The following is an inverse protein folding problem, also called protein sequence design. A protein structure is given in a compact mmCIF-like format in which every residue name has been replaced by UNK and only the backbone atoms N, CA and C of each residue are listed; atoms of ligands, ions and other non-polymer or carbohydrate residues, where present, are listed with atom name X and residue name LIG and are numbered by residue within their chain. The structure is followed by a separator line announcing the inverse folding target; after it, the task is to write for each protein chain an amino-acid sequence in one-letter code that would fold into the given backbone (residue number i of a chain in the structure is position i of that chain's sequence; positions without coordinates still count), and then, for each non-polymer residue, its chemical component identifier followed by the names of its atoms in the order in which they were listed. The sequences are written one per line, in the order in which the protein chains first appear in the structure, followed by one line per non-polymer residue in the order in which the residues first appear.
data_IF_863175295367
#
_entry.id   IF_863175295367
#
_cell.length_a   1.000
_cell.length_b   1.000
_cell.length_c   1.000
_cell.angle_alpha   90.00
_cell.angle_beta   90.00
_cell.angle_gamma   90.00
#
_symmetry.space_group_name_H-M   'P 1'
#
loop_
_entity.id
_entity.type
_entity.pdbx_description
1 polymer ?
#
# COMPACT_ATOMS: atom_id res chain seq x y z
N UNK A 1 68.73 -10.35 50.39
CA UNK A 1 66.93 -10.83 50.26
C UNK A 1 66.26 -9.83 49.89
N UNK A 2 65.79 -10.61 48.45
CA UNK A 2 65.18 -10.08 47.75
C UNK A 2 63.56 -10.17 48.06
N UNK A 3 62.47 -9.24 48.54
CA UNK A 3 61.06 -10.00 48.63
C UNK A 3 60.41 -9.63 47.65
N UNK A 4 59.78 -10.89 46.68
CA UNK A 4 59.12 -11.30 46.19
C UNK A 4 57.23 -10.82 46.78
N UNK A 5 56.68 -9.80 45.98
CA UNK A 5 55.46 -9.75 46.53
C UNK A 5 54.33 -10.27 44.99
N UNK A 6 53.63 -11.13 45.62
CA UNK A 6 52.69 -11.70 45.15
C UNK A 6 51.73 -10.98 44.93
N UNK A 7 51.38 -10.31 43.82
CA UNK A 7 49.88 -10.00 43.65
C UNK A 7 49.15 -10.81 43.18
N UNK A 8 47.77 -10.65 43.70
CA UNK A 8 46.82 -11.97 43.55
C UNK A 8 45.34 -11.16 42.30
N UNK A 9 45.68 -11.36 41.54
CA UNK A 9 44.61 -10.90 40.52
C UNK A 9 43.10 -11.92 40.67
N UNK A 10 42.40 -10.93 41.31
CA UNK A 10 40.86 -11.80 41.39
C UNK A 10 39.98 -11.36 40.01
N UNK A 11 40.18 -12.55 39.44
CA UNK A 11 39.16 -12.46 38.34
C UNK A 11 38.06 -12.47 38.21
N UNK A 12 37.27 -11.45 38.50
CA UNK A 12 35.36 -11.58 38.54
C UNK A 12 34.85 -12.01 37.70
N UNK A 13 34.42 -13.31 37.21
CA UNK A 13 33.61 -13.36 35.90
C UNK A 13 31.93 -12.78 35.71
N UNK A 14 31.92 -12.19 34.90
CA UNK A 14 30.33 -11.29 34.83
C UNK A 14 29.96 -11.73 33.86
N UNK A 15 28.92 -12.93 34.84
CA UNK A 15 27.98 -13.52 34.03
C UNK A 15 26.89 -12.46 33.15
N UNK A 16 27.02 -12.05 32.12
CA UNK A 16 26.15 -12.24 31.29
C UNK A 16 25.04 -12.60 30.94
N UNK A 17 23.77 -11.59 31.79
CA UNK A 17 22.49 -12.25 31.79
C UNK A 17 21.68 -11.47 30.75
N UNK A 18 21.60 -12.35 29.98
CA UNK A 18 20.38 -12.34 28.40
C UNK A 18 19.03 -11.62 29.53
N UNK A 19 18.80 -10.48 28.30
CA UNK A 19 16.89 -10.72 28.28
C UNK A 19 16.02 -12.14 27.94
N UNK A 20 15.05 -12.45 28.74
CA UNK A 20 14.22 -13.09 28.28
C UNK A 20 13.84 -13.24 27.17
N UNK A 21 13.70 -14.23 26.00
CA UNK A 21 13.83 -13.89 24.78
C UNK A 21 11.90 -13.78 24.75
N UNK A 22 11.28 -12.80 23.33
CA UNK A 22 10.37 -12.44 23.36
C UNK A 22 9.56 -13.87 22.62
N UNK A 23 8.45 -14.52 22.68
CA UNK A 23 7.72 -15.02 22.42
C UNK A 23 6.68 -14.61 20.87
N UNK A 24 7.11 -14.45 20.06
CA UNK A 24 6.24 -13.84 18.55
C UNK A 24 5.62 -14.99 17.98
N UNK A 25 5.62 -15.83 18.11
CA UNK A 25 4.58 -17.16 17.80
C UNK A 25 4.54 -17.03 16.50
N UNK A 26 3.71 -16.85 15.53
CA UNK A 26 3.09 -17.35 14.06
C UNK A 26 2.05 -16.28 13.74
N UNK A 27 2.09 -15.04 14.37
CA UNK A 27 1.19 -14.00 14.24
C UNK A 27 1.62 -13.14 13.18
N UNK A 28 1.04 -12.56 12.66
CA UNK A 28 0.91 -11.66 11.04
C UNK A 28 1.69 -9.89 12.48
N UNK A 29 2.66 -9.83 12.30
CA UNK A 29 3.28 -7.92 12.99
C UNK A 29 3.37 -7.01 12.35
N UNK A 30 2.01 -6.37 11.38
CA UNK A 30 1.72 -5.43 10.37
C UNK A 30 3.07 -4.45 11.00
N UNK A 31 2.95 -3.85 12.50
CA UNK A 31 3.08 -2.81 12.45
C UNK A 31 4.71 -3.14 14.36
N UNK A 32 5.38 -2.53 13.89
CA UNK A 32 6.41 -2.38 14.91
C UNK A 32 6.51 -1.19 15.91
N UNK A 33 6.85 -1.95 17.11
CA UNK A 33 7.04 -0.51 18.39
C UNK A 33 8.45 -1.27 19.18
N UNK A 34 8.52 -0.17 19.89
CA UNK A 34 9.72 -0.47 21.14
C UNK A 34 10.02 -1.61 21.28
N UNK A 35 9.17 -2.54 21.68
CA UNK A 35 9.56 -4.00 22.07
C UNK A 35 10.03 -5.04 21.04
N UNK A 36 10.23 -4.64 19.88
CA UNK A 36 10.28 -5.66 18.91
C UNK A 36 11.91 -4.64 18.54
N UNK A 37 12.34 -4.10 19.65
CA UNK A 37 13.31 -3.30 19.14
C UNK A 37 14.56 -3.06 20.32
N UNK A 38 15.23 -4.40 20.20
CA UNK A 38 16.67 -3.89 21.45
C UNK A 38 17.04 -3.26 21.65
N UNK A 39 17.91 -2.50 20.14
CA UNK A 39 18.38 -0.84 20.47
C UNK A 39 18.06 0.26 19.06
N UNK A 40 18.43 1.26 19.05
CA UNK A 40 18.47 1.91 18.27
C UNK A 40 19.62 2.68 18.09
N UNK A 41 20.62 3.30 16.78
CA UNK A 41 21.33 3.91 17.03
C UNK A 41 21.07 5.78 15.94
N UNK A 42 20.64 6.56 16.60
CA UNK A 42 20.31 7.61 15.58
C UNK A 42 18.88 7.41 14.93
N UNK A 43 17.88 6.48 15.27
CA UNK A 43 17.06 5.79 14.39
C UNK A 43 15.74 6.38 15.37
N UNK A 44 14.76 6.65 14.26
CA UNK A 44 13.39 7.08 15.19
C UNK A 44 11.97 6.77 14.24
N UNK A 45 11.03 6.43 15.12
CA UNK A 45 9.53 6.05 14.34
C UNK A 45 9.41 7.22 13.62
N UNK A 46 9.00 7.48 11.97
CA UNK A 46 8.13 8.62 11.47
C UNK A 46 7.29 7.74 10.50
N UNK A 47 6.22 8.25 10.85
CA UNK A 47 4.68 8.38 10.13
C UNK A 47 4.93 9.05 8.85
N UNK A 48 4.97 7.88 8.05
CA UNK A 48 4.41 8.95 6.74
C UNK A 48 3.36 9.89 6.58
N UNK A 49 3.56 11.07 6.20
CA UNK A 49 1.91 11.82 5.90
C UNK A 49 2.40 11.80 4.79
N UNK A 50 1.15 11.44 4.07
CA UNK A 50 1.25 11.28 2.66
C UNK A 50 0.80 13.18 2.36
N UNK A 51 1.47 13.45 1.29
CA UNK A 51 1.67 14.88 0.86
C UNK A 51 0.69 14.80 -0.54
N UNK A 52 -0.19 15.59 -0.92
CA UNK A 52 -1.23 15.54 -1.89
C UNK A 52 -0.17 15.61 -3.25
N UNK A 53 -0.27 15.02 -4.39
CA UNK A 53 0.20 15.30 -5.39
C UNK A 53 -0.58 15.63 -6.53
N UNK A 54 -0.29 15.29 -7.93
CA UNK A 54 -1.09 15.25 -8.97
C UNK A 54 -2.26 14.63 -9.11
N UNK A 55 -3.48 14.84 -9.73
CA UNK A 55 -4.10 14.37 -10.13
C UNK A 55 -3.79 13.15 -11.26
N UNK A 56 -4.04 11.99 -10.53
CA UNK A 56 -3.22 10.43 -11.59
C UNK A 56 -4.03 10.05 -12.48
N UNK A 57 -5.78 9.93 -12.09
CA UNK A 57 -6.97 9.32 -12.76
C UNK A 57 -7.76 10.32 -12.36
N UNK A 58 -8.24 10.61 -13.57
CA UNK A 58 -9.93 11.71 -13.28
C UNK A 58 -11.12 10.61 -13.54
N UNK A 59 -11.74 10.37 -12.57
CA UNK A 59 -13.54 9.48 -13.55
C UNK A 59 -14.39 10.72 -13.82
N UNK A 60 -14.14 10.92 -15.30
CA UNK A 60 -15.27 12.07 -15.99
C UNK A 60 -16.19 11.45 -16.54
N UNK A 61 -15.80 10.24 -17.31
CA UNK A 61 -16.55 9.84 -18.03
C UNK A 61 -17.98 9.43 -17.69
N UNK A 62 -18.69 9.24 -18.36
CA UNK A 62 -20.56 9.02 -17.94
C UNK A 62 -20.68 7.24 -17.33
N UNK A 63 -20.02 6.64 -17.83
CA UNK A 63 -20.15 5.10 -17.32
C UNK A 63 -18.87 5.30 -15.84
N UNK A 64 -18.06 6.13 -15.74
CA UNK A 64 -17.39 5.73 -14.22
C UNK A 64 -18.32 6.67 -13.37
N UNK A 65 -18.68 7.32 -13.52
CA UNK A 65 -19.88 8.32 -12.42
C UNK A 65 -18.70 8.97 -11.03
N UNK A 66 -19.83 9.46 -9.93
CA UNK A 66 -19.19 10.08 -9.30
C UNK A 66 -19.04 8.94 -7.85
N UNK A 67 -19.33 7.86 -8.20
CA UNK A 67 -19.01 6.39 -7.28
C UNK A 67 -17.79 5.55 -7.79
N UNK A 68 -16.86 5.82 -8.54
CA UNK A 68 -15.41 5.48 -8.87
C UNK A 68 -15.03 5.07 -7.58
N UNK A 69 -14.26 4.20 -7.33
CA UNK A 69 -14.18 3.63 -6.19
C UNK A 69 -12.82 1.98 -6.60
N UNK A 70 -12.36 1.10 -5.28
CA UNK A 70 -11.79 0.40 -5.86
C UNK A 70 -10.84 -0.29 -6.54
N UNK A 71 -9.44 1.18 -6.99
CA UNK A 71 -8.51 0.99 -7.66
C UNK A 71 -7.70 -0.08 -7.44
N UNK A 72 -7.35 -0.88 -7.77
CA UNK A 72 -6.41 -1.54 -7.78
C UNK A 72 -5.14 -1.60 -9.40
N UNK A 73 -3.95 -1.61 -8.70
CA UNK A 73 -2.67 -1.36 -9.11
C UNK A 73 -1.96 -2.22 -9.40
N UNK A 74 -1.67 -2.64 -10.15
CA UNK A 74 -0.59 -3.78 -10.64
C UNK A 74 0.24 -3.63 -12.01
N UNK A 75 1.46 -4.11 -12.15
CA UNK A 75 2.00 -4.21 -13.35
C UNK A 75 1.89 -5.56 -13.80
N UNK A 76 1.18 -5.48 -15.40
CA UNK A 76 1.39 -6.44 -16.35
C UNK A 76 2.27 -6.18 -17.06
N UNK A 77 3.57 -7.54 -17.06
CA UNK A 77 4.24 -7.04 -18.23
C UNK A 77 5.26 -6.12 -17.73
N UNK A 78 5.23 -5.10 -19.15
CA UNK A 78 5.62 -4.13 -19.26
C UNK A 78 4.69 -2.70 -19.16
N UNK A 79 3.96 -3.10 -18.85
CA UNK A 79 3.05 -2.17 -18.46
C UNK A 79 1.88 -1.99 -17.03
N UNK A 80 1.84 -1.12 -16.29
CA UNK A 80 0.81 -1.03 -15.77
C UNK A 80 -0.80 -0.97 -15.68
N UNK A 81 -1.43 -1.31 -15.18
CA UNK A 81 -2.86 -1.37 -14.99
C UNK A 81 -3.42 -0.81 -13.59
N UNK A 82 -4.48 0.00 -14.31
CA UNK A 82 -5.44 0.32 -12.66
C UNK A 82 -7.06 0.12 -13.20
N UNK A 83 -7.55 -1.28 -12.24
CA UNK A 83 -8.68 -1.54 -12.29
C UNK A 83 -9.18 -0.97 -11.56
N UNK A 84 -10.76 -0.24 -11.50
CA UNK A 84 -11.47 0.38 -10.66
C UNK A 84 -13.06 0.01 -10.82
N UNK A 85 -13.99 0.15 -10.18
CA UNK A 85 -14.79 0.17 -10.38
C UNK A 85 -15.93 1.83 -10.91
N UNK A 86 -16.16 1.97 -11.94
CA UNK A 86 -17.23 2.83 -12.22
C UNK A 86 -18.85 2.83 -11.67
N UNK A 87 -19.19 3.84 -11.02
CA UNK A 87 -20.87 4.16 -10.36
C UNK A 87 -21.17 5.19 -10.64
N UNK A 88 -22.42 5.73 -10.33
CA UNK A 88 -23.10 6.96 -10.21
C UNK A 88 -23.97 7.21 -9.35
N UNK A 89 -24.19 7.95 -8.65
CA UNK A 89 -25.57 7.98 -7.14
C UNK A 89 -25.65 9.29 -7.11
N UNK A 90 -27.16 9.71 -7.67
CA UNK A 90 -28.01 11.01 -7.64
C UNK A 90 -28.18 11.44 -6.12
N UNK A 91 -27.74 12.05 -5.64
CA UNK A 91 -27.77 12.45 -4.22
C UNK A 91 -29.13 12.84 -3.65
N UNK A 92 -29.77 13.69 -4.79
CA UNK A 92 -31.21 13.87 -4.41
C UNK A 92 -32.17 13.15 -3.97
N UNK A 93 -32.19 12.22 -5.60
CA UNK A 93 -33.20 11.20 -5.85
C UNK A 93 -32.86 10.15 -4.70
N UNK A 94 -31.69 10.05 -4.13
CA UNK A 94 -31.24 9.08 -3.27
C UNK A 94 -31.07 7.11 -3.95
N UNK A 95 -30.34 7.24 -5.61
CA UNK A 95 -30.69 6.17 -6.40
C UNK A 95 -29.26 5.89 -6.91
N UNK A 96 -29.28 4.83 -7.61
CA UNK A 96 -27.64 4.64 -8.32
C UNK A 96 -28.53 4.79 -9.44
N UNK A 97 -27.73 5.48 -10.22
CA UNK A 97 -27.97 5.82 -11.41
C UNK A 97 -27.75 5.15 -13.14
N UNK A 98 -26.62 4.12 -13.12
CA UNK A 98 -26.75 3.37 -13.77
C UNK A 98 -25.93 1.93 -13.10
N UNK A 99 -25.88 0.82 -14.25
CA UNK A 99 -25.04 -0.11 -13.06
C UNK A 99 -23.62 -0.13 -12.78
N UNK A 100 -23.48 -1.05 -11.95
CA UNK A 100 -21.88 -0.84 -11.73
C UNK A 100 -20.82 -1.75 -12.96
N UNK A 101 -19.80 -0.89 -13.41
CA UNK A 101 -19.06 -1.45 -14.48
C UNK A 101 -17.52 -1.64 -13.80
N UNK A 102 -16.67 -2.51 -14.71
CA UNK A 102 -15.28 -2.32 -13.71
C UNK A 102 -14.28 -1.61 -15.27
N UNK A 103 -13.52 -1.00 -15.20
CA UNK A 103 -12.99 -0.07 -15.94
C UNK A 103 -11.32 -0.01 -15.77
N UNK A 104 -10.62 0.08 -16.78
CA UNK A 104 -9.06 -0.50 -16.75
C UNK A 104 -8.36 1.46 -16.91
N UNK A 105 -7.52 1.40 -16.62
CA UNK A 105 -6.42 2.40 -16.69
C UNK A 105 -5.23 2.10 -17.08
N UNK A 106 -4.05 2.53 -18.04
CA UNK A 106 -3.07 2.07 -18.36
C UNK A 106 -1.79 3.12 -18.20
N UNK A 107 -0.58 2.60 -18.03
CA UNK A 107 0.17 3.65 -17.67
C UNK A 107 1.91 2.67 -18.36
N UNK A 108 2.53 3.05 -19.04
CA UNK A 108 3.80 3.00 -19.00
C UNK A 108 5.44 3.14 -17.68
N UNK A 109 4.90 4.01 -16.75
CA UNK A 109 5.76 4.96 -15.87
C UNK A 109 4.96 4.52 -14.80
N UNK A 110 3.65 3.89 -14.32
CA UNK A 110 2.95 3.68 -13.25
C UNK A 110 3.07 5.33 -12.76
N UNK A 111 2.84 6.45 -13.43
CA UNK A 111 2.78 7.96 -13.12
C UNK A 111 1.76 8.30 -14.05
N UNK A 112 1.58 8.57 -15.08
CA UNK A 112 1.13 8.79 -16.28
C UNK A 112 0.25 7.87 -16.55
N UNK A 113 -1.10 7.88 -16.46
CA UNK A 113 -2.55 7.40 -16.80
C UNK A 113 -3.05 7.48 -18.25
N UNK A 114 -3.46 6.38 -18.91
CA UNK A 114 -4.46 6.73 -20.17
C UNK A 114 -5.59 5.86 -20.05
N UNK A 115 -6.78 6.29 -20.33
CA UNK A 115 -7.94 5.26 -20.54
C UNK A 115 -8.46 4.80 -21.84
N UNK A 116 -7.88 3.64 -22.53
CA UNK A 116 -7.99 2.45 -23.73
C UNK A 116 -9.71 2.71 -24.46
N UNK A 117 -9.62 3.09 -25.56
CA UNK A 117 -10.89 2.60 -26.38
C UNK A 117 -11.06 1.04 -26.38
N UNK A 118 -11.44 0.45 -25.50
CA UNK A 118 -11.44 -0.93 -25.83
C UNK A 118 -12.80 -1.57 -26.54
N UNK A 119 -13.59 -1.06 -26.61
CA UNK A 119 -14.96 -1.29 -27.69
C UNK A 119 -15.41 -2.91 -27.24
N UNK A 120 -15.16 -3.30 -25.89
CA UNK A 120 -15.66 -4.67 -25.54
C UNK A 120 -17.57 -4.57 -25.04
N UNK A 121 -17.63 -3.15 -24.57
CA UNK A 121 -19.09 -3.15 -24.05
C UNK A 121 -19.77 -2.15 -24.23
N UNK A 122 -21.05 -2.11 -24.66
CA UNK A 122 -22.25 -1.18 -24.60
C UNK A 122 -21.92 -0.10 -23.85
N UNK A 123 -22.36 1.37 -23.33
CA UNK A 123 -22.41 1.94 -22.60
C UNK A 123 -23.44 3.08 -23.15
N UNK A 124 -24.86 3.44 -22.93
CA UNK A 124 -25.47 4.44 -23.23
C UNK A 124 -25.63 4.84 -24.95
N UNK A 125 -25.43 3.82 -26.00
CA UNK A 125 -25.47 3.60 -27.16
C UNK A 125 -24.20 3.59 -27.59
N UNK A 126 -23.19 3.30 -26.91
CA UNK A 126 -21.46 3.66 -27.50
C UNK A 126 -20.66 2.34 -26.73
N UNK A 127 -19.34 1.67 -27.74
CA UNK A 127 -18.88 0.83 -27.04
C UNK A 127 -17.37 1.64 -26.92
N UNK A 128 -17.38 2.94 -27.10
CA UNK A 128 -15.90 4.03 -26.91
C UNK A 128 -15.89 4.13 -25.29
N UNK A 129 -15.00 3.47 -25.04
CA UNK A 129 -15.27 2.98 -23.42
C UNK A 129 -13.88 2.45 -23.05
N UNK A 130 -13.26 2.23 -21.32
CA UNK A 130 -12.37 1.82 -20.60
C UNK A 130 -12.93 0.69 -19.79
N UNK A 131 -14.14 -0.14 -20.17
CA UNK A 131 -15.19 -1.04 -19.45
C UNK A 131 -14.43 -2.59 -19.71
N UNK A 132 -13.87 -3.56 -18.58
CA UNK A 132 -13.53 -4.56 -19.28
C UNK A 132 -14.27 -5.41 -18.39
N UNK A 133 -15.33 -4.84 -17.56
CA UNK A 133 -16.41 -5.83 -17.20
C UNK A 133 -17.62 -5.19 -16.99
N UNK A 134 -18.74 -6.05 -17.25
CA UNK A 134 -20.55 -5.14 -17.02
C UNK A 134 -20.83 -6.30 -16.19
N UNK A 135 -21.32 -6.61 -14.64
CA UNK A 135 -21.62 -7.32 -14.58
C UNK A 135 -21.71 -7.11 -13.21
#
# INVERSE_FOLDING_TARGET
MKQIVTILTLFTTVLAMGAEPLEIGSDIQLLWDDSLIESRVNGSFKFHRPVPKEVAITTDASWEGNVSAYFTFLQDGNEYRAYYRGSHYDTQKKVVTHREVTCVAISQDGINWTKPDLRIWDFDGSNNNNIVWDG
#
